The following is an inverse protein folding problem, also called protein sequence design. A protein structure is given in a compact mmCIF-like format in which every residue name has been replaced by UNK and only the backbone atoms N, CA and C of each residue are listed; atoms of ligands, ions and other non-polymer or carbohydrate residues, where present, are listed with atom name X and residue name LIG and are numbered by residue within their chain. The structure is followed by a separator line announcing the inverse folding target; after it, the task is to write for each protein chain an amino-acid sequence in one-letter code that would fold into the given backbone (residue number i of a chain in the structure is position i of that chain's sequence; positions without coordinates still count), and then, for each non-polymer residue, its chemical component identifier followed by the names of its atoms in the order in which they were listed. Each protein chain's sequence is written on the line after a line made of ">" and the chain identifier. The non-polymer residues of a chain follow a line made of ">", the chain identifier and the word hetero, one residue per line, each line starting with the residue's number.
data_IF_105147331557
#
_entry.id   IF_105147331557
#
_cell.length_a   1.000
_cell.length_b   1.000
_cell.length_c   1.000
_cell.angle_alpha   90.00
_cell.angle_beta   90.00
_cell.angle_gamma   90.00
#
_symmetry.space_group_name_H-M   'P 1'
#
loop_
_entity.id
_entity.type
_entity.pdbx_description
1 polymer ?
#
# COMPACT_ATOMS: atom_id res chain seq x y z
N UNK A 1 -23.91 -30.06 18.79
CA UNK A 1 -24.43 -30.03 17.02
C UNK A 1 -22.89 -29.62 16.27
N UNK A 2 -22.52 -31.29 15.94
CA UNK A 2 -21.65 -31.42 15.45
C UNK A 2 -21.10 -30.99 14.29
N UNK A 3 -20.06 -30.34 14.08
CA UNK A 3 -19.83 -29.61 12.54
C UNK A 3 -19.57 -30.96 11.61
N UNK A 4 -19.77 -30.80 10.69
CA UNK A 4 -20.08 -31.73 9.33
C UNK A 4 -18.42 -31.84 8.93
N UNK A 5 -17.69 -32.94 8.29
CA UNK A 5 -16.22 -33.11 8.07
C UNK A 5 -15.83 -32.29 6.88
N UNK A 6 -17.21 -31.46 6.25
CA UNK A 6 -17.34 -30.32 5.29
C UNK A 6 -16.44 -28.96 5.41
N UNK A 7 -17.64 -28.77 6.63
CA UNK A 7 -17.78 -27.45 7.56
C UNK A 7 -16.47 -27.09 8.25
N UNK A 8 -16.05 -28.62 8.98
CA UNK A 8 -14.48 -28.25 9.37
C UNK A 8 -13.49 -27.66 7.89
N UNK A 9 -13.54 -28.18 7.25
CA UNK A 9 -12.55 -28.15 5.80
C UNK A 9 -12.67 -26.62 5.29
N UNK A 10 -14.08 -26.13 5.85
CA UNK A 10 -14.22 -24.94 5.16
C UNK A 10 -13.25 -23.60 6.50
N UNK A 11 -13.82 -23.98 7.59
CA UNK A 11 -12.90 -23.30 8.59
C UNK A 11 -11.73 -23.06 8.77
N UNK A 12 -11.01 -24.54 8.27
CA UNK A 12 -9.75 -24.43 7.88
C UNK A 12 -9.39 -23.18 6.92
N UNK A 13 -9.67 -23.26 5.93
CA UNK A 13 -9.55 -22.08 4.43
C UNK A 13 -10.14 -21.03 5.19
N UNK A 14 -11.18 -20.61 5.66
CA UNK A 14 -11.62 -19.27 6.23
C UNK A 14 -10.39 -18.60 7.65
N UNK A 15 -9.80 -19.54 8.55
CA UNK A 15 -8.56 -19.16 9.38
C UNK A 15 -7.38 -18.89 8.53
N UNK A 16 -7.20 -19.51 7.44
CA UNK A 16 -5.44 -19.27 6.88
C UNK A 16 -5.90 -17.85 6.12
N UNK A 17 -7.11 -17.57 5.34
CA UNK A 17 -7.10 -16.44 4.92
C UNK A 17 -7.20 -15.32 5.69
N UNK A 18 -7.47 -15.63 6.97
CA UNK A 18 -7.78 -14.44 7.84
C UNK A 18 -6.51 -13.97 8.58
N UNK A 19 -5.71 -15.17 8.51
CA UNK A 19 -4.13 -14.95 9.21
C UNK A 19 -3.66 -14.58 7.95
N UNK A 20 -3.21 -14.83 6.55
CA UNK A 20 -2.89 -14.10 5.37
C UNK A 20 -3.80 -12.38 5.38
N UNK A 21 -4.52 -12.33 5.62
CA UNK A 21 -5.06 -10.80 5.68
C UNK A 21 -4.00 -9.83 6.54
N UNK A 22 -4.09 -10.30 8.18
CA UNK A 22 -3.55 -10.06 8.90
C UNK A 22 -2.00 -10.10 9.21
N UNK A 23 -0.87 -10.50 8.20
CA UNK A 23 0.09 -10.76 7.62
C UNK A 23 0.42 -9.88 6.42
N UNK A 24 -0.74 -9.23 5.69
CA UNK A 24 -0.70 -8.35 4.81
C UNK A 24 -1.10 -7.08 5.47
N UNK A 25 -2.10 -7.09 6.27
CA UNK A 25 -2.18 -5.78 6.67
C UNK A 25 -1.03 -5.30 7.38
N UNK A 26 -0.44 -6.22 8.24
CA UNK A 26 0.76 -5.27 8.99
C UNK A 26 2.00 -5.23 7.94
N UNK A 27 1.91 -5.71 6.76
CA UNK A 27 3.11 -4.86 5.83
C UNK A 27 2.93 -4.59 5.22
N UNK A 28 1.44 -4.02 4.56
CA UNK A 28 1.23 -3.00 3.85
C UNK A 28 1.33 -1.45 5.15
N UNK A 29 0.72 -1.63 6.28
CA UNK A 29 1.70 -0.54 7.24
C UNK A 29 3.07 0.13 6.94
N UNK A 30 3.88 -1.33 6.52
CA UNK A 30 5.49 -0.67 6.77
C UNK A 30 5.94 0.40 5.50
N UNK A 31 4.70 0.28 4.77
CA UNK A 31 5.08 1.71 3.78
C UNK A 31 4.19 2.35 3.63
N UNK A 32 4.05 2.79 4.69
CA UNK A 32 2.97 4.01 5.39
C UNK A 32 3.40 5.30 5.55
N UNK A 33 3.60 6.34 5.29
CA UNK A 33 3.56 7.37 5.40
C UNK A 33 5.14 7.88 4.31
N UNK A 34 5.80 9.19 4.81
CA UNK A 34 6.51 9.88 4.23
C UNK A 34 8.04 8.72 3.77
N UNK A 35 8.32 8.00 4.20
CA UNK A 35 9.42 6.57 4.11
C UNK A 35 8.63 5.66 2.94
N UNK A 36 7.07 5.60 3.08
CA UNK A 36 6.56 5.02 1.70
C UNK A 36 6.58 5.62 0.32
N UNK A 37 6.77 6.72 0.63
CA UNK A 37 6.73 7.79 -0.45
C UNK A 37 7.64 7.68 -1.19
N UNK A 38 9.00 7.43 -0.19
CA UNK A 38 10.23 8.10 -0.63
C UNK A 38 11.26 7.12 -1.52
N UNK A 39 10.53 5.89 -0.33
CA UNK A 39 10.81 4.52 -1.62
C UNK A 39 10.43 4.30 -3.21
N UNK A 40 8.74 4.86 -3.03
CA UNK A 40 8.00 4.21 -4.48
C UNK A 40 8.95 5.75 -5.39
N UNK A 41 9.37 6.89 -5.06
CA UNK A 41 9.64 7.91 -5.60
C UNK A 41 11.22 7.02 -6.03
N UNK A 42 12.13 6.99 -5.01
CA UNK A 42 13.10 6.66 -5.69
C UNK A 42 13.23 5.68 -6.74
N UNK A 43 12.49 4.13 -6.93
CA UNK A 43 12.59 3.15 -7.40
C UNK A 43 12.18 3.97 -8.96
N UNK A 44 10.78 4.31 -8.63
CA UNK A 44 10.35 5.24 -9.99
C UNK A 44 11.10 5.86 -11.05
N UNK A 45 12.19 6.37 -10.53
CA UNK A 45 13.01 7.73 -10.63
C UNK A 45 13.94 6.50 -11.20
N UNK A 46 14.46 5.49 -10.15
CA UNK A 46 15.70 4.23 -10.79
C UNK A 46 15.15 3.85 -12.63
N UNK A 47 13.99 3.50 -12.49
CA UNK A 47 13.33 3.42 -13.65
C UNK A 47 13.40 4.21 -15.02
N UNK A 48 13.10 5.16 -14.39
CA UNK A 48 13.04 6.83 -15.37
C UNK A 48 12.98 7.76 -14.41
N UNK A 49 14.06 8.39 -15.19
CA UNK A 49 14.35 10.02 -14.70
C UNK A 49 13.12 10.95 -14.97
N UNK A 50 12.60 10.55 -15.98
CA UNK A 50 11.11 11.18 -16.36
C UNK A 50 10.17 10.98 -16.00
N UNK A 51 10.33 10.03 -15.17
CA UNK A 51 9.12 9.34 -13.98
C UNK A 51 8.94 9.79 -12.65
N UNK A 52 10.28 10.57 -12.23
CA UNK A 52 10.27 11.67 -11.07
C UNK A 52 10.09 12.61 -11.37
N UNK A 53 9.29 13.22 -12.17
CA UNK A 53 8.30 14.49 -12.36
C UNK A 53 7.18 14.33 -12.74
N UNK A 54 6.75 13.22 -12.89
CA UNK A 54 5.28 12.75 -13.24
C UNK A 54 4.34 13.26 -12.73
N UNK A 55 2.99 13.89 -12.27
CA UNK A 55 2.30 14.26 -11.90
C UNK A 55 1.61 12.40 -11.12
N UNK A 56 1.22 11.82 -12.16
CA UNK A 56 0.77 10.51 -11.88
C UNK A 56 1.42 9.48 -11.29
N UNK A 57 2.92 9.59 -11.12
CA UNK A 57 3.70 9.03 -10.46
C UNK A 57 3.86 9.32 -9.11
N UNK A 58 3.78 10.54 -8.94
CA UNK A 58 3.54 11.24 -7.61
C UNK A 58 2.56 10.91 -6.63
N UNK A 59 1.34 11.12 -7.57
CA UNK A 59 0.30 11.13 -7.22
C UNK A 59 0.13 9.22 -6.56
N UNK A 60 0.67 8.59 -7.39
CA UNK A 60 0.24 6.66 -7.10
C UNK A 60 0.84 6.56 -5.84
N UNK A 61 2.43 7.08 -5.75
CA UNK A 61 2.95 7.24 -4.95
C UNK A 61 2.74 7.64 -3.77
N UNK A 62 2.07 8.44 -3.66
CA UNK A 62 1.30 9.22 -2.20
C UNK A 62 0.27 8.37 -1.61
N UNK A 63 -0.63 8.51 -3.35
CA UNK A 63 -1.66 7.46 -2.54
C UNK A 63 -1.75 5.91 -1.91
N UNK A 64 -0.32 5.52 -2.61
CA UNK A 64 0.19 4.08 -2.46
C UNK A 64 0.67 3.84 -1.19
N UNK A 65 1.29 5.14 -0.04
CA UNK A 65 1.40 5.51 1.15
C UNK A 65 0.44 5.75 1.86
N UNK A 66 -0.68 6.21 1.89
CA UNK A 66 -1.75 6.29 2.44
C UNK A 66 -1.85 8.14 2.68
N UNK A 67 -0.73 8.93 1.88
CA UNK A 67 -1.11 10.30 1.55
C UNK A 67 -2.26 10.85 0.83
N UNK A 68 -2.41 12.12 0.70
CA UNK A 68 -3.06 12.84 -0.45
C UNK A 68 -2.68 13.70 -0.91
N UNK A 69 -2.37 14.15 -2.45
CA UNK A 69 -1.48 14.43 -3.15
C UNK A 69 -2.55 16.20 -2.73
N UNK A 70 -1.37 16.98 -2.93
CA UNK A 70 -2.00 18.54 -2.76
C UNK A 70 -0.79 19.45 -3.55
N UNK A 71 -0.98 20.28 -4.03
CA UNK A 71 -0.54 21.52 -4.55
C UNK A 71 -0.02 22.70 -3.90
N UNK A 72 1.36 22.92 -3.70
CA UNK A 72 1.82 23.91 -3.00
C UNK A 72 3.05 24.91 -3.90
N UNK A 73 2.75 26.00 -3.69
CA UNK A 73 3.99 26.97 -4.43
C UNK A 73 4.26 26.41 -5.66
N UNK A 74 3.37 26.44 -6.40
CA UNK A 74 3.42 24.83 -7.92
C UNK A 74 4.05 23.99 -7.94
N UNK A 75 4.06 23.16 -6.72
CA UNK A 75 5.15 21.87 -6.34
C UNK A 75 3.73 20.93 -6.08
N UNK A 76 3.94 19.93 -6.62
CA UNK A 76 3.04 18.94 -5.99
C UNK A 76 3.75 18.46 -4.47
N UNK A 77 3.57 17.78 -4.18
CA UNK A 77 3.58 17.74 -1.87
C UNK A 77 2.16 16.44 -1.83
N UNK A 78 3.41 15.83 -1.51
CA UNK A 78 2.48 14.77 -0.82
C UNK A 78 1.70 14.87 0.93
N UNK A 79 0.71 14.87 1.58
CA UNK A 79 0.72 14.95 2.52
C UNK A 79 0.08 13.81 3.69
N UNK A 80 0.36 14.00 4.69
CA UNK A 80 0.03 12.22 5.22
C UNK A 80 -0.73 13.19 6.89
N UNK A 81 -1.91 12.76 6.75
CA UNK A 81 -2.34 12.64 7.98
C UNK A 81 -2.63 11.95 9.36
#
# INVERSE_FOLDING_TARGET
>A
MSLTLLQRGLLLVIYVVLIISLVLSIQATKNIGQTGFDKCMEKECEEGEENCNKFRTIDNCCNGAGGETGVSNNKYICKFN
#
